data_IF_257274069697
#
_entry.id   IF_257274069697
#
_cell.length_a   1.000
_cell.length_b   1.000
_cell.length_c   1.000
_cell.angle_alpha   90.00
_cell.angle_beta   90.00
_cell.angle_gamma   90.00
#
_symmetry.space_group_name_H-M   'P 1'
#
loop_
_entity.id
_entity.type
_entity.pdbx_description
1 polymer ?
#
# COMPACT_ATOMS: atom_id res chain seq x y z
N UNK A 1 12.25 13.55 12.93
CA UNK A 1 11.56 12.72 12.59
C UNK A 1 12.27 12.20 11.76
N UNK A 2 12.15 10.39 11.53
CA UNK A 2 12.48 9.48 10.95
C UNK A 2 12.64 9.21 9.60
N UNK A 3 14.01 9.37 8.59
CA UNK A 3 13.46 9.89 6.88
C UNK A 3 13.82 8.37 7.19
N UNK A 4 12.70 7.79 6.05
CA UNK A 4 12.60 6.70 5.39
C UNK A 4 14.17 6.44 4.69
N UNK A 5 14.99 5.35 4.97
CA UNK A 5 15.70 4.79 3.60
C UNK A 5 15.38 4.67 1.98
N UNK A 6 15.90 5.12 1.47
CA UNK A 6 15.32 4.31 0.30
C UNK A 6 14.65 3.13 -0.25
N UNK A 7 13.99 3.48 -1.08
CA UNK A 7 13.74 1.59 -1.21
C UNK A 7 12.79 0.88 0.24
N UNK A 8 12.25 1.49 1.26
CA UNK A 8 11.65 1.04 2.19
C UNK A 8 10.50 1.48 2.04
N UNK A 9 8.99 0.64 2.45
CA UNK A 9 8.06 0.93 2.55
C UNK A 9 7.85 2.21 3.49
N UNK A 10 6.72 3.40 2.44
CA UNK A 10 6.62 4.90 4.05
C UNK A 10 5.58 4.80 3.51
N UNK A 11 4.68 5.10 2.85
CA UNK A 11 3.53 5.10 3.02
C UNK A 11 2.37 4.06 2.03
N UNK A 12 1.27 4.40 2.31
CA UNK A 12 -0.32 3.51 1.52
C UNK A 12 -1.34 4.78 1.33
N UNK A 13 -1.64 4.93 0.22
CA UNK A 13 -3.02 5.48 0.03
C UNK A 13 -4.05 4.62 -1.08
N UNK A 14 -5.25 4.76 -0.49
CA UNK A 14 -6.59 4.35 -1.47
C UNK A 14 -6.59 5.33 -2.33
N UNK A 15 -7.29 5.18 -3.76
CA UNK A 15 -7.98 5.90 -4.36
C UNK A 15 -9.15 5.68 -4.58
N UNK A 16 -10.17 6.42 -4.16
CA UNK A 16 -11.47 5.90 -3.70
C UNK A 16 -12.51 6.60 -4.90
N UNK A 17 -13.70 6.24 -5.50
CA UNK A 17 -14.56 7.51 -6.05
C UNK A 17 -15.09 8.29 -4.91
N UNK A 18 -15.60 7.85 -3.71
CA UNK A 18 -16.34 8.50 -2.56
C UNK A 18 -15.02 8.32 -1.50
N UNK A 19 -14.29 9.16 -0.98
CA UNK A 19 -13.13 9.56 -0.06
C UNK A 19 -14.50 9.68 1.51
N UNK A 20 -15.66 10.50 1.79
CA UNK A 20 -15.69 10.17 2.70
C UNK A 20 -17.17 8.96 2.90
N UNK A 21 -17.18 7.81 1.86
CA UNK A 21 -17.27 6.69 2.32
C UNK A 21 -16.44 5.76 2.95
N UNK A 22 -15.33 6.35 2.22
CA UNK A 22 -14.06 5.54 2.55
C UNK A 22 -13.61 5.95 4.26
N UNK A 23 -13.77 7.10 4.77
CA UNK A 23 -13.86 7.61 5.77
C UNK A 23 -14.27 6.81 7.19
N UNK A 24 -15.57 6.83 6.59
CA UNK A 24 -16.72 6.24 7.56
C UNK A 24 -15.97 4.58 7.46
N UNK A 25 -15.96 3.96 6.40
CA UNK A 25 -15.97 2.69 6.17
C UNK A 25 -14.15 2.50 6.96
N UNK A 26 -13.30 3.11 6.85
CA UNK A 26 -11.79 2.55 7.51
C UNK A 26 -11.78 3.67 9.11
N UNK A 27 -12.69 4.57 9.41
CA UNK A 27 -12.96 5.10 10.59
C UNK A 27 -13.57 4.13 11.82
N UNK A 28 -14.30 3.56 11.15
CA UNK A 28 -14.85 2.11 12.10
C UNK A 28 -14.61 0.73 12.31
N UNK A 29 -13.49 0.89 10.99
CA UNK A 29 -12.56 -0.61 10.94
C UNK A 29 -11.81 -0.37 11.58
N UNK A 30 -10.82 0.65 11.64
CA UNK A 30 -9.73 0.63 12.44
C UNK A 30 -9.24 1.88 13.25
N UNK A 31 -10.40 2.58 13.47
CA UNK A 31 -10.52 3.56 14.82
C UNK A 31 -9.82 4.32 13.66
N UNK A 32 -9.90 4.81 12.65
CA UNK A 32 -9.26 6.27 12.50
C UNK A 32 -9.82 7.37 12.03
N UNK A 33 -9.23 8.40 12.35
CA UNK A 33 -9.06 9.92 12.41
C UNK A 33 -8.85 10.39 11.37
N UNK A 34 -9.71 11.52 10.85
CA UNK A 34 -9.00 12.07 9.87
C UNK A 34 -9.34 13.75 9.82
N UNK A 35 -7.78 14.29 9.27
CA UNK A 35 -7.70 16.08 9.82
C UNK A 35 -8.60 16.83 8.78
N UNK A 36 -9.40 17.65 9.14
CA UNK A 36 -10.59 18.73 8.64
C UNK A 36 -8.91 19.46 7.54
N UNK A 37 -8.90 19.88 6.49
CA UNK A 37 -8.24 20.99 5.34
C UNK A 37 -7.28 20.47 4.27
N UNK A 38 -7.23 19.21 4.29
CA UNK A 38 -6.18 18.44 3.24
C UNK A 38 -7.04 18.00 1.68
N UNK A 39 -7.76 19.29 1.78
CA UNK A 39 -9.05 19.42 0.47
C UNK A 39 -9.71 17.99 0.02
N UNK A 40 -10.00 17.18 -1.06
CA UNK A 40 -10.55 16.43 -1.51
C UNK A 40 -9.92 15.04 -1.28
N UNK A 41 -8.65 14.96 -0.22
CA UNK A 41 -7.88 13.70 0.58
C UNK A 41 -7.99 14.15 1.93
N UNK A 42 -8.07 12.94 2.67
CA UNK A 42 -8.18 12.61 3.78
C UNK A 42 -7.23 11.67 4.19
N UNK A 43 -5.99 12.93 5.38
CA UNK A 43 -4.89 12.03 5.48
C UNK A 43 -5.42 11.47 6.95
N UNK A 44 -5.46 9.95 7.06
CA UNK A 44 -6.18 8.79 7.87
C UNK A 44 -4.48 9.09 9.47
N UNK A 45 -5.15 9.25 10.74
CA UNK A 45 -4.36 9.06 11.87
C UNK A 45 -5.20 8.05 13.02
N UNK A 46 -4.13 7.55 13.36
CA UNK A 46 -4.36 6.56 14.45
C UNK A 46 -3.39 7.42 15.76
N UNK A 47 -4.21 7.52 16.76
CA UNK A 47 -3.88 8.26 18.22
C UNK A 47 -2.85 9.69 17.70
N UNK A 48 -3.48 10.50 16.57
CA UNK A 48 -3.02 11.66 16.35
C UNK A 48 -1.37 11.58 15.33
N UNK A 49 -1.02 10.00 14.82
CA UNK A 49 0.14 9.92 13.95
C UNK A 49 -0.54 9.60 12.53
N UNK A 50 0.42 9.92 11.26
CA UNK A 50 -0.38 9.90 10.46
C UNK A 50 0.05 8.17 10.04
N UNK A 51 -1.02 7.68 9.39
CA UNK A 51 -1.24 6.04 8.97
C UNK A 51 -1.42 5.56 7.57
N UNK A 52 -2.04 6.43 6.56
CA UNK A 52 -2.73 6.04 5.63
C UNK A 52 -3.11 7.40 4.93
N UNK A 53 -3.31 7.42 3.28
CA UNK A 53 -4.27 8.26 2.71
C UNK A 53 -5.47 7.77 1.96
N UNK A 54 -6.47 8.72 1.61
CA UNK A 54 -7.19 8.32 1.00
C UNK A 54 -7.54 9.32 0.36
N UNK A 55 -7.66 9.07 -1.44
CA UNK A 55 -7.21 9.96 -1.94
C UNK A 55 -8.71 9.75 -2.81
N UNK A 56 -9.21 11.07 -3.55
CA UNK A 56 -10.01 10.86 -4.59
C UNK A 56 -9.60 10.53 -6.28
N UNK A 57 -10.49 9.55 -6.45
CA UNK A 57 -9.67 8.67 -8.34
C UNK A 57 -10.58 9.93 -9.14
N UNK A 58 -9.02 10.19 -9.81
CA UNK A 58 -9.29 11.16 -11.02
C UNK A 58 -9.71 11.01 -12.23
N UNK A 59 -9.54 9.75 -12.22
CA UNK A 59 -10.41 8.75 -13.80
C UNK A 59 -11.35 7.44 -12.99
N UNK A 60 -12.43 8.03 -13.30
CA UNK A 60 -13.41 6.86 -13.30
C UNK A 60 -13.19 5.14 -13.75
N UNK A 61 -12.26 5.35 -14.96
CA UNK A 61 -12.25 3.78 -15.46
C UNK A 61 -11.01 3.08 -14.60
N UNK A 62 -10.13 4.01 -13.22
CA UNK A 62 -8.67 3.33 -13.04
C UNK A 62 -9.59 2.43 -11.84
N UNK A 63 -9.00 1.34 -11.76
CA UNK A 63 -9.40 0.27 -9.97
C UNK A 63 -9.41 1.49 -9.14
N UNK A 64 -10.04 0.64 -8.24
CA UNK A 64 -10.49 1.18 -6.61
C UNK A 64 -9.22 0.48 -6.11
N UNK A 65 -7.56 0.61 -5.55
CA UNK A 65 -6.84 -0.18 -5.19
C UNK A 65 -6.25 0.94 -4.26
N UNK A 66 -5.21 0.07 -2.90
CA UNK A 66 -3.80 0.49 -2.30
C UNK A 66 -2.62 0.46 -2.76
N UNK A 67 -2.61 1.34 -2.98
CA UNK A 67 -0.94 1.78 -3.25
C UNK A 67 0.22 1.64 -2.39
N UNK A 68 1.11 0.94 -2.45
CA UNK A 68 2.75 1.40 -1.85
C UNK A 68 3.52 2.37 -2.48
N UNK A 69 4.44 3.55 -1.39
CA UNK A 69 4.76 3.80 -2.03
C UNK A 69 6.14 3.17 -1.15
N UNK A 70 7.04 3.50 -2.10
CA UNK A 70 8.96 3.24 -1.80
C UNK A 70 9.38 4.39 -1.58
N UNK A 71 10.05 5.26 -0.38
CA UNK A 71 10.83 6.07 0.28
C UNK A 71 12.25 6.51 -1.29
N UNK A 72 11.94 7.31 -1.64
CA UNK A 72 13.38 8.49 -2.12
C UNK A 72 13.56 9.45 -1.89
N UNK A 73 14.96 9.93 -1.92
CA UNK A 73 15.87 11.24 -1.60
C UNK A 73 15.66 12.04 -3.35
N UNK A 74 15.10 10.89 -4.24
CA UNK A 74 14.93 11.95 -5.87
C UNK A 74 14.09 10.73 -6.66
N UNK A 75 12.83 11.48 -6.84
CA UNK A 75 11.62 10.75 -7.47
C UNK A 75 12.22 10.56 -9.09
N UNK A 76 13.16 11.96 -9.58
CA UNK A 76 13.19 11.98 -10.51
C UNK A 76 14.18 10.99 -11.46
N UNK A 77 15.12 10.90 -10.70
CA UNK A 77 16.52 9.46 -10.73
C UNK A 77 16.02 8.66 -10.32
N UNK A 78 15.06 8.11 -9.87
CA UNK A 78 14.43 6.97 -9.57
C UNK A 78 13.80 6.47 -10.50
N UNK A 79 13.10 7.57 -11.14
CA UNK A 79 11.64 7.29 -12.38
C UNK A 79 12.83 6.53 -13.87
N UNK A 80 14.20 7.25 -14.15
CA UNK A 80 15.31 6.87 -14.96
C UNK A 80 15.61 5.11 -14.24
N UNK A 81 16.20 5.20 -13.32
CA UNK A 81 16.39 3.63 -12.96
C UNK A 81 15.57 3.02 -13.36
N UNK A 82 14.18 3.19 -12.68
CA UNK A 82 12.96 2.23 -13.17
C UNK A 82 12.78 2.22 -14.38
N UNK A 83 12.84 2.84 -15.34
CA UNK A 83 12.47 2.89 -16.66
C UNK A 83 13.91 2.03 -17.09
N UNK A 84 15.13 2.37 -16.74
CA UNK A 84 16.30 1.34 -17.21
C UNK A 84 16.22 0.12 -17.36
N UNK A 85 15.26 -0.44 -15.88
CA UNK A 85 15.04 -1.71 -15.37
C UNK A 85 14.17 -2.45 -15.98
N UNK A 86 13.15 -1.47 -16.78
CA UNK A 86 12.33 -2.44 -17.71
C UNK A 86 10.91 -2.20 -17.45
N UNK A 87 10.48 -1.10 -16.29
CA UNK A 87 9.41 -0.52 -15.78
C UNK A 87 9.00 0.31 -16.42
N UNK A 88 7.82 0.92 -15.77
CA UNK A 88 7.05 2.11 -16.90
C UNK A 88 6.37 2.98 -15.78
N UNK A 89 6.38 4.42 -15.95
CA UNK A 89 5.92 5.53 -15.47
C UNK A 89 4.81 5.91 -15.74
N UNK A 90 3.95 5.90 -14.91
CA UNK A 90 2.70 6.10 -15.24
C UNK A 90 2.19 7.78 -15.15
N UNK A 91 2.76 7.94 -13.80
CA UNK A 91 2.99 9.72 -13.03
C UNK A 91 4.10 10.17 -12.99
N UNK A 92 4.63 10.87 -14.13
CA UNK A 92 5.85 11.66 -13.20
C UNK A 92 6.03 12.53 -12.03
N UNK A 93 7.18 12.88 -11.59
CA UNK A 93 7.50 13.25 -10.41
C UNK A 93 6.23 14.56 -10.46
N UNK A 94 5.43 14.64 -9.27
CA UNK A 94 4.41 15.36 -9.59
C UNK A 94 4.90 15.89 -8.14
N UNK A 95 4.85 17.60 -7.58
CA UNK A 95 4.45 17.87 -6.19
C UNK A 95 3.18 17.81 -5.33
N UNK A 96 3.29 17.60 -4.36
CA UNK A 96 1.86 17.60 -3.88
C UNK A 96 2.05 18.65 -2.12
N UNK A 97 2.19 19.90 -3.21
CA UNK A 97 1.97 21.03 -2.08
C UNK A 97 3.17 20.88 -1.74
N UNK A 98 3.77 21.45 0.20
CA UNK A 98 4.74 21.13 1.05
C UNK A 98 4.93 19.63 1.36
N UNK A 99 4.06 18.76 0.93
CA UNK A 99 4.10 17.33 1.58
C UNK A 99 5.47 16.60 1.46
N UNK A 100 5.72 16.89 -0.23
CA UNK A 100 6.77 16.41 -0.93
C UNK A 100 5.88 15.85 -2.21
N UNK A 101 7.16 14.63 -3.01
CA UNK A 101 6.79 14.54 -4.42
C UNK A 101 6.09 13.03 -4.62
N UNK A 102 5.05 13.18 -5.29
CA UNK A 102 4.72 11.52 -6.19
C UNK A 102 5.25 11.26 -7.05
N UNK A 103 5.37 10.21 -7.62
CA UNK A 103 5.14 9.38 -9.07
C UNK A 103 5.11 8.44 -8.63
N UNK A 104 4.35 8.12 -9.66
CA UNK A 104 3.77 6.06 -10.43
C UNK A 104 4.33 5.43 -10.93
N UNK A 105 4.72 4.28 -10.90
CA UNK A 105 5.40 3.19 -11.91
C UNK A 105 4.51 1.88 -11.85
N UNK A 106 4.94 0.90 -12.50
CA UNK A 106 4.99 -0.23 -12.94
C UNK A 106 6.18 -0.77 -12.77
N UNK A 107 5.99 -1.84 -12.38
CA UNK A 107 7.17 -2.98 -12.28
C UNK A 107 7.36 -3.53 -14.44
N UNK A 108 8.26 -4.80 -14.56
CA UNK A 108 7.75 -5.29 -15.70
C UNK A 108 6.78 -5.99 -16.13
N UNK A 109 6.38 -6.46 -14.89
CA UNK A 109 4.83 -7.18 -15.21
C UNK A 109 3.56 -6.42 -14.59
N UNK A 110 3.83 -5.42 -14.51
CA UNK A 110 2.47 -4.39 -14.64
C UNK A 110 2.05 -4.09 -13.40
N UNK A 111 2.77 -5.09 -12.43
CA UNK A 111 1.97 -4.48 -10.89
C UNK A 111 2.54 -2.88 -10.52
N UNK A 112 1.63 -1.93 -10.19
CA UNK A 112 1.21 -0.57 -9.95
C UNK A 112 2.36 -0.17 -8.53
N UNK A 113 3.06 0.54 -8.57
CA UNK A 113 3.68 1.21 -6.99
C UNK A 113 4.04 2.41 -7.16
N UNK A 114 3.80 3.30 -6.11
CA UNK A 114 3.94 4.59 -5.48
C UNK A 114 5.70 5.08 -5.57
N UNK A 115 6.60 5.88 -5.45
CA UNK A 115 7.45 6.53 -4.95
C UNK A 115 7.11 7.91 -4.09
N UNK A 116 7.60 8.02 -3.37
CA UNK A 116 7.31 9.51 -2.36
C UNK A 116 8.64 9.74 -1.37
N UNK A 117 9.07 11.21 -2.47
CA UNK A 117 10.13 11.84 -1.98
C UNK A 117 9.59 12.91 -0.69
N UNK A 118 10.02 12.57 0.20
CA UNK A 118 9.49 13.53 1.11
C UNK A 118 9.99 15.29 1.21
N UNK A 119 8.82 15.83 1.60
CA UNK A 119 8.70 17.15 1.97
C UNK A 119 8.71 17.37 3.74
N UNK A 120 7.50 17.50 3.65
CA UNK A 120 7.13 18.28 5.01
C UNK A 120 6.00 17.05 5.47
N UNK A 121 5.72 15.88 4.98
CA UNK A 121 5.48 14.70 4.88
C UNK A 121 6.23 13.48 4.74
N UNK A 122 7.02 12.68 6.02
CA UNK A 122 8.00 11.96 5.54
C UNK A 122 7.35 10.38 5.52
N UNK A 123 6.51 10.54 5.69
CA UNK A 123 5.48 9.15 5.77
C UNK A 123 4.92 8.50 6.89
N UNK A 124 5.12 6.80 7.27
CA UNK A 124 4.33 6.98 7.98
C UNK A 124 4.62 7.20 9.78
N UNK A 125 3.40 7.75 10.19
CA UNK A 125 4.35 8.37 12.02
C UNK A 125 3.78 6.91 13.00
N UNK A 126 2.95 5.55 12.41
CA UNK A 126 3.06 4.66 12.84
C UNK A 126 2.72 3.84 12.15
N UNK A 127 3.48 2.33 12.59
CA UNK A 127 3.18 0.70 11.48
C UNK A 127 3.56 -0.59 12.45
N UNK A 128 3.27 -1.37 11.81
CA UNK A 128 3.20 -2.78 12.62
C UNK A 128 2.68 -2.83 14.17
N UNK A 129 1.55 -2.24 14.06
CA UNK A 129 0.68 -2.10 15.04
C UNK A 129 -0.90 -2.20 14.34
N UNK A 130 -1.60 -2.78 15.65
CA UNK A 130 -2.93 -2.58 15.36
C UNK A 130 -4.01 -1.50 13.92
N UNK A 131 -4.75 -1.90 13.45
CA UNK A 131 -4.86 -0.57 12.28
C UNK A 131 -3.77 -0.19 11.82
N UNK A 132 -2.90 -0.68 11.71
CA UNK A 132 -1.55 0.39 11.20
C UNK A 132 -1.07 -0.29 9.53
N UNK A 133 -0.02 -0.56 9.19
CA UNK A 133 0.49 -0.64 7.50
C UNK A 133 1.40 -1.88 8.87
N UNK A 134 1.33 -3.34 7.95
CA UNK A 134 2.01 -4.40 8.77
C UNK A 134 2.89 -4.98 7.58
N UNK A 135 2.31 -4.90 6.18
CA UNK A 135 3.67 -5.50 5.21
C UNK A 135 2.71 -4.89 3.76
N UNK A 136 3.61 -5.00 2.62
CA UNK A 136 3.16 -5.06 1.42
C UNK A 136 3.48 -6.69 0.49
N UNK A 137 2.54 -7.26 0.29
CA UNK A 137 2.83 -8.42 -0.48
C UNK A 137 2.94 -8.04 -2.08
N UNK A 138 3.55 -8.36 -2.81
CA UNK A 138 3.97 -8.08 -4.70
C UNK A 138 2.97 -9.73 -4.86
N UNK A 139 2.14 -9.54 -5.26
CA UNK A 139 1.83 -10.77 -6.14
C UNK A 139 2.05 -11.22 -7.55
N UNK A 140 3.13 -11.52 -7.64
CA UNK A 140 3.52 -11.87 -9.53
C UNK A 140 3.24 -12.76 -10.05
N UNK A 141 4.01 -13.16 -11.58
CA UNK A 141 3.72 -14.06 -12.14
C UNK A 141 4.84 -15.39 -12.07
N UNK A 142 6.46 -14.20 -12.00
CA UNK A 142 7.90 -14.74 -11.65
C UNK A 142 8.40 -13.62 -10.54
N UNK A 143 8.53 -14.58 -9.45
CA UNK A 143 9.10 -13.86 -8.40
C UNK A 143 10.76 -13.68 -8.64
N UNK A 144 11.20 -14.07 -9.39
CA UNK A 144 12.69 -14.37 -9.93
C UNK A 144 12.70 -12.88 -10.68
N UNK A 145 11.94 -12.36 -11.65
CA UNK A 145 12.06 -11.10 -12.10
C UNK A 145 11.66 -9.93 -11.39
N UNK A 146 10.77 -10.32 -10.32
CA UNK A 146 10.64 -9.30 -9.27
C UNK A 146 11.67 -9.48 -8.09
N UNK A 147 12.57 -10.08 -8.02
CA UNK A 147 13.98 -10.11 -7.23
C UNK A 147 14.91 -9.21 -7.95
N UNK A 148 14.75 -9.84 -9.52
CA UNK A 148 15.48 -9.20 -10.36
C UNK A 148 15.79 -7.08 -10.41
N UNK A 149 14.30 -6.99 -10.53
CA UNK A 149 13.71 -6.03 -10.69
C UNK A 149 14.13 -4.96 -9.30
N UNK A 150 13.02 -5.20 -8.60
CA UNK A 150 13.62 -4.86 -7.12
C UNK A 150 15.21 -4.18 -6.38
N UNK A 151 15.31 -5.59 -6.70
CA UNK A 151 16.59 -5.80 -6.17
C UNK A 151 18.01 -5.04 -6.40
N UNK A 152 17.70 -4.81 -8.33
CA UNK A 152 18.30 -3.37 -8.86
C UNK A 152 18.04 -2.40 -8.50
N UNK A 153 17.12 -1.72 -8.17
CA UNK A 153 16.58 -0.63 -7.03
C UNK A 153 17.30 -0.29 -5.78
N UNK A 154 16.59 -1.36 -5.31
CA UNK A 154 16.13 -1.59 -3.26
C UNK A 154 17.17 -2.68 -3.03
N UNK A 155 17.47 -3.14 -3.23
CA UNK A 155 18.23 -4.49 -2.65
C UNK A 155 18.56 -4.25 -0.77
N UNK A 156 19.32 -3.14 -0.69
CA UNK A 156 19.80 -3.37 0.70
C UNK A 156 18.37 -3.20 1.47
N UNK A 157 17.72 -2.36 1.27
CA UNK A 157 16.08 -1.92 1.73
C UNK A 157 15.52 -2.92 1.66
N UNK A 158 15.37 -4.18 0.83
CA UNK A 158 14.22 -5.18 0.65
C UNK A 158 14.28 -6.23 0.62
N UNK A 159 16.15 -6.76 0.39
CA UNK A 159 16.44 -7.89 0.09
C UNK A 159 17.71 -8.10 0.97
N UNK A 160 18.64 -7.08 1.66
CA UNK A 160 19.80 -6.85 2.51
C UNK A 160 19.24 -7.78 3.66
N UNK A 161 20.85 -7.78 4.59
CA UNK A 161 20.70 -8.51 5.82
C UNK A 161 19.46 -8.04 7.12
N UNK A 162 19.84 -6.51 6.44
CA UNK A 162 19.04 -5.57 7.40
C UNK A 162 17.65 -4.88 7.30
N UNK A 163 17.30 -5.64 6.15
CA UNK A 163 15.65 -5.36 4.93
C UNK A 163 14.78 -5.23 6.35
N UNK A 164 13.88 -3.83 6.32
CA UNK A 164 12.88 -3.94 6.59
C UNK A 164 11.76 -5.29 6.49
N UNK A 165 11.06 -5.99 7.41
CA UNK A 165 10.11 -6.72 6.65
C UNK A 165 8.79 -6.29 6.46
N UNK A 166 8.91 -5.28 5.41
CA UNK A 166 7.54 -4.72 5.21
C UNK A 166 7.15 -4.75 3.88
N UNK A 167 7.98 -5.75 3.21
CA UNK A 167 7.83 -6.20 1.73
C UNK A 167 7.90 -7.93 1.42
N UNK A 168 7.11 -8.67 1.06
CA UNK A 168 7.34 -9.84 0.44
C UNK A 168 6.59 -9.65 -0.84
N UNK A 169 6.94 -11.26 -1.33
CA UNK A 169 6.68 -11.64 -2.74
C UNK A 169 6.08 -12.94 -2.73
N UNK A 170 4.67 -13.39 -3.79
CA UNK A 170 4.40 -14.54 -3.74
C UNK A 170 3.61 -15.13 -5.61
N UNK A 171 3.29 -16.07 -5.73
CA UNK A 171 2.91 -15.51 -7.21
C UNK A 171 1.52 -15.71 -6.61
N UNK A 172 1.11 -15.13 -8.10
CA UNK A 172 -0.60 -14.95 -8.00
C UNK A 172 -1.21 -16.06 -7.76
N UNK A 173 -0.82 -17.28 -8.33
CA UNK A 173 -1.30 -18.68 -8.65
C UNK A 173 -1.59 -19.32 -7.13
N UNK A 174 -0.70 -18.59 -6.01
CA UNK A 174 -1.01 -19.12 -4.91
C UNK A 174 -1.77 -18.88 -3.92
N UNK A 175 -2.76 -17.58 -3.82
CA UNK A 175 -4.10 -17.25 -3.24
C UNK A 175 -4.67 -16.55 -4.36
N UNK A 176 -4.45 -16.07 -5.59
CA UNK A 176 -5.98 -15.08 -6.58
C UNK A 176 -5.89 -16.53 -7.62
N UNK A 177 -6.78 -16.41 -8.59
CA UNK A 177 -6.74 -16.86 -10.10
C UNK A 177 -5.88 -16.42 -11.00
N UNK A 178 -5.04 -17.47 -11.96
CA UNK A 178 -3.94 -17.00 -12.23
C UNK A 178 -4.29 -16.36 -13.13
N UNK A 179 -5.73 -15.68 -13.44
CA UNK A 179 -5.98 -14.63 -14.70
C UNK A 179 -5.89 -13.02 -13.65
N UNK A 180 -5.30 -12.72 -12.58
CA UNK A 180 -5.19 -11.91 -11.87
C UNK A 180 -4.18 -11.11 -12.06
N UNK A 181 -4.04 -9.78 -12.87
CA UNK A 181 -2.77 -8.86 -13.03
C UNK A 181 -1.90 -9.34 -11.84
N UNK A 182 -0.59 -9.04 -11.90
CA UNK A 182 0.32 -8.96 -10.59
C UNK A 182 0.13 -7.58 -10.58
N UNK A 183 0.07 -7.77 -8.75
CA UNK A 183 -0.57 -6.62 -8.03
C UNK A 183 0.01 -6.20 -6.54
N UNK A 184 0.37 -5.71 -6.05
CA UNK A 184 0.34 -4.89 -4.14
C UNK A 184 -0.83 -5.31 -3.68
N UNK A 185 -0.52 -6.75 -2.67
CA UNK A 185 -2.06 -6.02 -1.19
C UNK A 185 -1.34 -5.98 0.24
N UNK A 186 -1.84 -4.69 0.01
CA UNK A 186 -1.20 -3.91 1.40
C UNK A 186 -2.17 -5.21 2.87
N UNK A 187 -1.32 -5.30 3.84
CA UNK A 187 -1.82 -5.86 4.79
C UNK A 187 -2.00 -4.85 6.28
N UNK A 188 -3.01 -4.69 6.76
CA UNK A 188 -3.08 -3.99 7.85
C UNK A 188 -3.48 -4.89 8.84
N UNK A 189 -2.52 -4.72 10.21
CA UNK A 189 -2.59 -5.42 11.92
C UNK A 189 -3.88 -5.36 12.37
N UNK A 190 -4.56 -6.63 12.85
CA UNK A 190 -5.65 -6.81 13.64
C UNK A 190 -5.62 -7.30 14.39
N UNK A 191 -6.53 -7.26 15.68
CA UNK A 191 -6.48 -7.75 16.76
C UNK A 191 -7.09 -9.46 16.58
N UNK A 192 -8.52 -9.54 15.77
CA UNK A 192 -8.93 -10.81 15.86
C UNK A 192 -9.51 -10.76 14.10
N UNK A 193 -9.07 -11.38 13.53
CA UNK A 193 -9.37 -11.64 11.87
C UNK A 193 -10.43 -12.31 11.81
N UNK A 194 -11.36 -12.59 12.49
CA UNK A 194 -13.14 -12.94 12.42
C UNK A 194 -14.13 -11.87 12.60
N UNK A 195 -13.62 -11.10 14.13
CA UNK A 195 -13.87 -10.09 14.90
C UNK A 195 -13.97 -9.54 13.58
N UNK A 196 -12.98 -8.85 12.74
CA UNK A 196 -13.01 -7.49 12.04
C UNK A 196 -13.86 -8.45 10.23
N UNK A 197 -13.80 -9.51 9.69
CA UNK A 197 -14.74 -9.88 9.12
C UNK A 197 -16.09 -9.62 8.90
N UNK A 198 -16.83 -9.77 10.23
CA UNK A 198 -18.23 -9.03 10.70
C UNK A 198 -18.30 -7.73 10.45
N UNK A 199 -17.21 -7.55 10.89
CA UNK A 199 -17.46 -5.54 10.55
C UNK A 199 -17.28 -4.92 9.30
N UNK A 200 -16.43 -6.13 8.13
CA UNK A 200 -16.09 -5.28 6.95
C UNK A 200 -17.44 -5.63 6.24
N UNK A 201 -17.96 -6.72 6.35
CA UNK A 201 -19.36 -6.85 5.44
C UNK A 201 -20.37 -6.59 6.49
N UNK A 202 -20.21 -5.59 7.43
CA UNK A 202 -21.63 -4.62 7.63
C UNK A 202 -21.41 -3.15 7.22
N UNK A 203 -20.67 -2.93 7.09
CA UNK A 203 -19.85 -1.83 6.24
C UNK A 203 -20.12 -2.07 4.75
N UNK A 204 -20.48 -3.00 4.51
CA UNK A 204 -20.38 -2.99 2.59
C UNK A 204 -19.14 -3.33 2.01
N UNK A 205 -18.28 -4.20 2.77
CA UNK A 205 -17.47 -4.69 2.59
C UNK A 205 -17.88 -6.48 1.70
N UNK A 206 -16.00 -7.19 1.37
CA UNK A 206 -16.39 -8.54 0.86
C UNK A 206 -15.49 -9.66 1.13
N UNK A 207 -15.12 -10.30 2.03
CA UNK A 207 -14.27 -11.39 2.27
C UNK A 207 -13.97 -11.74 0.84
N UNK A 208 -12.92 -11.92 0.13
CA UNK A 208 -12.43 -12.23 -0.87
C UNK A 208 -11.79 -13.85 -0.50
N UNK A 209 -11.14 -14.09 0.50
CA UNK A 209 -10.35 -14.96 1.22
C UNK A 209 -10.55 -14.76 2.49
N UNK A 210 -11.32 -16.28 2.98
CA UNK A 210 -11.24 -16.42 4.26
C UNK A 210 -10.36 -16.61 5.46
N UNK A 211 -10.35 -16.51 6.45
CA UNK A 211 -9.00 -16.48 7.23
C UNK A 211 -8.10 -17.84 7.06
N UNK A 212 -7.00 -18.13 6.95
CA UNK A 212 -6.00 -19.18 6.95
C UNK A 212 -4.77 -18.76 7.69
N UNK A 213 -4.04 -19.69 7.96
CA UNK A 213 -2.88 -19.55 8.92
C UNK A 213 -1.67 -19.38 7.68
N UNK A 214 -0.60 -18.50 8.30
CA UNK A 214 0.16 -18.32 7.76
C UNK A 214 1.95 -18.17 8.69
N UNK A 215 2.78 -18.29 8.16
CA UNK A 215 3.90 -18.18 8.80
C UNK A 215 3.99 -16.60 9.62
N UNK A 216 3.46 -16.00 9.31
CA UNK A 216 3.62 -14.33 9.97
C UNK A 216 2.26 -14.11 10.98
N UNK A 217 1.08 -15.13 11.17
CA UNK A 217 0.04 -15.07 11.23
C UNK A 217 -1.20 -15.73 10.68
N UNK A 218 -2.47 -15.25 11.26
CA UNK A 218 -3.64 -15.29 10.62
C UNK A 218 -4.38 -14.45 9.65
N UNK A 219 -4.78 -14.58 8.62
CA UNK A 219 -4.59 -13.66 7.21
C UNK A 219 -6.21 -14.08 6.56
N UNK A 220 -6.80 -12.54 6.50
CA UNK A 220 -7.96 -12.74 5.65
C UNK A 220 -7.98 -11.65 4.34
N UNK A 221 -8.31 -11.88 3.05
CA UNK A 221 -8.18 -10.70 1.91
C UNK A 221 -9.84 -10.38 2.04
N UNK A 222 -9.96 -9.16 1.95
CA UNK A 222 -11.15 -8.28 2.06
C UNK A 222 -11.25 -7.20 0.68
N UNK A 223 -12.48 -6.79 0.53
CA UNK A 223 -12.17 -5.52 0.11
C UNK A 223 -13.35 -4.78 0.85
N UNK A 224 -12.64 -3.37 0.53
CA UNK A 224 -13.47 -2.23 1.00
C UNK A 224 -15.07 -2.07 0.27
N UNK A 225 -15.89 -1.15 0.79
CA UNK A 225 -17.08 -0.80 0.46
C UNK A 225 -17.56 0.14 -1.03
N UNK A 226 -16.17 -0.03 -1.96
CA UNK A 226 -15.85 0.51 -2.88
C UNK A 226 -14.83 -0.10 -3.84
N UNK A 227 -14.41 -1.59 -3.25
CA UNK A 227 -13.68 -2.03 -4.43
C UNK A 227 -12.04 -2.84 -4.10
N UNK A 228 -11.65 -1.57 -3.29
CA UNK A 228 -10.28 -1.58 -2.48
C UNK A 228 -10.16 -2.87 -1.94
N UNK A 229 -9.12 -3.83 -2.86
CA UNK A 229 -8.91 -5.16 -1.94
C UNK A 229 -7.23 -5.00 -0.96
N UNK A 230 -7.65 -5.45 0.09
CA UNK A 230 -6.51 -5.23 1.46
C UNK A 230 -6.77 -6.34 2.15
N UNK A 231 -5.67 -6.88 3.05
CA UNK A 231 -5.24 -7.85 4.09
C UNK A 231 -5.42 -7.86 5.43
N UNK A 232 -6.29 -7.97 6.02
CA UNK A 232 -5.93 -8.04 7.61
C UNK A 232 -4.94 -9.28 8.00
N UNK A 233 -3.95 -8.58 8.84
CA UNK A 233 -3.21 -9.81 9.63
C UNK A 233 -3.40 -9.63 10.80
N UNK A 234 -3.73 -10.93 11.93
CA UNK A 234 -3.62 -11.43 13.43
C UNK A 234 -2.40 -11.21 13.28
N UNK A 235 -2.31 -10.40 14.48
CA UNK A 235 -0.80 -10.51 15.23
C UNK A 235 -0.87 -10.23 16.96
#
# INVERSE_FOLDING_TARGET
>A
MAVFTEGVPCWVDAQLPDVEAGKRFYGELFGWTFAQGYGPSGLAHLDGEPVAGLTRKRDGRMPTVWTVYFATPDATALCRRITDAGGQIITAPTPVGSLGTLALATDPEGAVFGLWQAGTHPGFGRRHERGTFCWAELYARDTAAVDRFYGSLFHDALFGPDASPDFGRARVSDVFPAEMPPHFLVHFGVEDCDAVLGTVNRLGGRVQAAPFDTSYGRLAVVTDNQGASFAVLER
#
